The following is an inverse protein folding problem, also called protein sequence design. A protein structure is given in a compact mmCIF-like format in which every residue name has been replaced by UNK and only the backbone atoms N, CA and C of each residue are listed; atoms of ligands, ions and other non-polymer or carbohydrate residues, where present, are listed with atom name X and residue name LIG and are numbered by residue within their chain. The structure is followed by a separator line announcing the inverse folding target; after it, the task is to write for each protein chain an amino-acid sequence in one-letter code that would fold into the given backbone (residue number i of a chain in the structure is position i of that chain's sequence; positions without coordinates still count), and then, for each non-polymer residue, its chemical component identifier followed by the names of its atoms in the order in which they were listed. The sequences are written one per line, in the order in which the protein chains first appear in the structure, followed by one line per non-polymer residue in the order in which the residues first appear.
data_IF_613479348527
#
_entry.id   IF_613479348527
#
_cell.length_a   1.000
_cell.length_b   1.000
_cell.length_c   1.000
_cell.angle_alpha   90.00
_cell.angle_beta   90.00
_cell.angle_gamma   90.00
#
_symmetry.space_group_name_H-M   'P 1'
#
loop_
_entity.id
_entity.type
_entity.pdbx_description
1 polymer ?
#
# COMPACT_ATOMS: atom_id res chain seq x y z
N UNK A 1 -0.69 -15.87 14.54
CA UNK A 1 0.43 -15.15 13.70
C UNK A 1 0.24 -15.60 12.03
N UNK A 2 0.39 -14.54 10.96
CA UNK A 2 -0.03 -14.37 10.04
C UNK A 2 1.06 -15.34 9.06
N UNK A 3 0.37 -16.41 8.27
CA UNK A 3 1.29 -16.82 7.37
C UNK A 3 0.78 -16.91 6.61
N UNK A 4 1.72 -16.41 5.33
CA UNK A 4 1.36 -16.04 3.56
C UNK A 4 1.61 -16.98 3.22
N UNK A 5 1.04 -18.22 2.39
CA UNK A 5 1.50 -19.35 1.27
C UNK A 5 1.73 -18.69 0.39
N UNK A 6 1.29 -17.30 0.05
CA UNK A 6 1.88 -16.74 -1.04
C UNK A 6 2.63 -15.06 -0.46
N UNK A 7 4.06 -15.06 0.11
CA UNK A 7 4.08 -14.12 0.74
C UNK A 7 4.58 -13.01 -0.59
N UNK A 8 3.37 -12.14 -0.48
CA UNK A 8 3.24 -10.81 -1.31
C UNK A 8 3.03 -9.66 -0.58
N UNK A 9 3.66 -8.55 -0.33
CA UNK A 9 3.80 -7.67 0.55
C UNK A 9 3.83 -6.58 0.10
N UNK A 10 2.70 -5.76 0.74
CA UNK A 10 2.79 -4.16 0.09
C UNK A 10 3.77 -3.13 0.97
N UNK A 11 4.33 -2.87 0.39
CA UNK A 11 4.98 -1.57 1.66
C UNK A 11 4.61 -0.39 0.86
N UNK A 12 4.07 0.84 1.87
CA UNK A 12 3.46 1.71 1.22
C UNK A 12 3.69 2.79 2.91
N UNK A 13 3.59 4.00 2.85
CA UNK A 13 3.86 4.92 3.77
C UNK A 13 3.90 6.59 3.23
N UNK A 14 3.98 7.33 4.24
CA UNK A 14 4.49 8.59 4.23
C UNK A 14 5.93 9.22 3.21
N UNK A 15 5.14 9.52 2.36
CA UNK A 15 6.50 10.67 1.74
C UNK A 15 7.27 11.34 2.66
N UNK A 16 7.17 11.45 3.97
CA UNK A 16 8.14 12.28 5.11
C UNK A 16 8.45 11.48 6.18
N UNK A 17 8.53 9.88 5.95
CA UNK A 17 8.94 8.73 6.87
C UNK A 17 10.15 8.88 7.10
N UNK A 18 10.56 9.13 8.62
CA UNK A 18 11.75 9.56 8.95
C UNK A 18 12.45 8.40 9.53
N UNK A 19 12.00 7.35 9.33
CA UNK A 19 12.90 6.03 9.67
C UNK A 19 13.13 4.93 8.72
N UNK A 20 13.88 5.24 8.09
CA UNK A 20 13.81 3.76 6.88
C UNK A 20 14.69 3.20 7.58
N UNK A 21 15.22 2.68 8.62
CA UNK A 21 16.06 1.61 9.26
C UNK A 21 14.42 0.71 9.64
N UNK A 22 13.16 1.35 9.94
CA UNK A 22 11.78 0.62 10.47
C UNK A 22 11.32 0.31 9.13
N UNK A 23 11.56 0.47 7.83
CA UNK A 23 10.93 -0.61 6.43
C UNK A 23 12.30 -1.58 6.23
N UNK A 24 13.89 -1.55 6.31
CA UNK A 24 14.41 -1.93 6.23
C UNK A 24 14.51 -3.55 7.24
N UNK A 25 14.03 -3.29 8.33
CA UNK A 25 13.95 -4.43 9.56
C UNK A 25 12.80 -5.23 9.21
N UNK A 26 11.47 -4.24 8.43
CA UNK A 26 10.56 -5.17 8.15
C UNK A 26 11.03 -6.28 6.94
N UNK A 27 11.32 -5.87 6.09
CA UNK A 27 11.95 -6.01 4.94
C UNK A 27 12.70 -7.53 5.13
N UNK A 28 13.43 -7.15 6.04
CA UNK A 28 14.77 -8.42 6.89
C UNK A 28 13.90 -9.33 7.26
N UNK A 29 12.98 -9.15 8.28
CA UNK A 29 12.42 -10.33 8.94
C UNK A 29 10.88 -10.78 7.47
N UNK A 30 10.95 -10.04 6.39
CA UNK A 30 10.34 -10.98 5.98
C UNK A 30 10.93 -11.71 4.98
N UNK A 31 12.32 -11.44 4.69
CA UNK A 31 12.89 -12.24 4.02
C UNK A 31 13.44 -13.29 4.43
N UNK A 32 14.12 -13.27 6.14
CA UNK A 32 14.55 -14.45 6.97
C UNK A 32 12.88 -14.93 7.05
N UNK A 33 11.92 -14.57 6.77
CA UNK A 33 10.45 -15.44 7.32
C UNK A 33 10.18 -16.73 6.02
N UNK A 34 10.41 -15.83 4.92
CA UNK A 34 9.53 -16.39 3.54
C UNK A 34 11.14 -16.70 2.27
N UNK A 35 12.11 -16.15 2.52
CA UNK A 35 13.44 -16.19 1.53
C UNK A 35 13.07 -16.15 0.50
N UNK A 36 13.00 -16.85 -0.56
CA UNK A 36 13.11 -16.48 -2.42
C UNK A 36 11.83 -16.71 -2.75
N UNK A 37 10.84 -17.18 -1.76
CA UNK A 37 9.16 -16.95 -2.02
C UNK A 37 8.89 -15.31 -1.78
N UNK A 38 9.76 -14.48 -1.28
CA UNK A 38 9.26 -13.35 -0.77
C UNK A 38 9.35 -12.09 -2.11
N UNK A 39 8.19 -11.40 -2.96
CA UNK A 39 7.89 -10.37 -3.18
C UNK A 39 7.33 -9.17 -2.69
N UNK A 40 8.34 -8.00 -2.80
CA UNK A 40 8.11 -6.20 -2.27
C UNK A 40 7.06 -5.63 -3.06
N UNK A 41 6.17 -5.34 -3.05
CA UNK A 41 5.56 -4.58 -3.95
C UNK A 41 5.35 -2.67 -3.13
N UNK A 42 6.02 -1.71 -4.24
CA UNK A 42 5.79 -0.30 -3.79
C UNK A 42 5.64 0.41 -4.51
N UNK A 43 5.43 1.97 -4.17
CA UNK A 43 4.86 3.23 -5.51
C UNK A 43 5.84 3.59 -6.27
N UNK A 44 6.93 3.62 -5.99
CA UNK A 44 8.16 4.60 -6.14
C UNK A 44 7.94 6.02 -5.80
N UNK A 45 7.43 6.12 -4.16
CA UNK A 45 7.38 6.97 -3.99
C UNK A 45 8.15 7.58 -2.57
N UNK A 46 8.25 9.22 -2.20
CA UNK A 46 9.40 9.18 -1.56
C UNK A 46 9.26 8.76 0.11
N UNK A 47 9.98 8.43 0.80
CA UNK A 47 9.71 8.05 2.32
C UNK A 47 9.90 6.74 2.51
N UNK A 48 8.69 6.06 2.27
CA UNK A 48 8.69 4.56 3.33
C UNK A 48 9.02 3.74 1.89
N UNK A 49 8.15 3.93 0.46
CA UNK A 49 8.29 3.50 -0.44
C UNK A 49 9.51 3.14 -1.05
N UNK A 50 10.16 4.56 -0.99
CA UNK A 50 11.97 4.30 -1.25
C UNK A 50 12.90 3.89 -0.26
N UNK A 51 12.52 3.81 1.04
CA UNK A 51 13.43 2.89 1.62
C UNK A 51 12.70 0.95 1.61
N UNK A 52 12.06 0.98 1.29
CA UNK A 52 11.88 -0.48 0.29
C UNK A 52 12.67 -0.86 -0.59
N UNK A 53 12.25 0.49 -1.67
CA UNK A 53 12.86 0.09 -3.05
C UNK A 53 14.70 0.04 -2.70
N UNK A 54 14.99 0.92 -2.41
CA UNK A 54 16.43 0.92 -2.08
C UNK A 54 17.33 -0.18 -1.42
N UNK A 55 16.46 -0.47 -0.31
CA UNK A 55 16.81 -2.02 0.70
C UNK A 55 16.24 -3.19 -0.75
N UNK A 56 15.59 -3.29 -1.83
CA UNK A 56 15.60 -4.46 -2.80
C UNK A 56 16.70 -4.20 -3.83
N UNK A 57 17.18 -2.68 -4.19
CA UNK A 57 18.02 -2.34 -5.34
C UNK A 57 19.88 -2.57 -4.43
N UNK A 58 19.50 -2.82 -3.40
CA UNK A 58 21.45 -3.04 -2.43
C UNK A 58 21.36 -4.42 -2.75
N UNK A 59 20.07 -4.84 -2.38
CA UNK A 59 20.08 -6.49 -2.97
C UNK A 59 20.38 -7.54 -4.08
N UNK A 60 20.19 -6.41 -5.32
CA UNK A 60 19.94 -6.81 -6.60
C UNK A 60 18.75 -7.54 -6.87
N UNK A 61 17.74 -7.07 -6.46
CA UNK A 61 16.09 -8.00 -6.31
C UNK A 61 15.77 -7.81 -7.49
N UNK A 62 15.90 -8.85 -8.42
CA UNK A 62 14.96 -9.28 -9.37
C UNK A 62 13.99 -8.12 -9.35
N UNK A 63 13.38 -7.65 -11.06
CA UNK A 63 12.14 -6.92 -11.03
C UNK A 63 10.26 -7.84 -10.76
N UNK A 64 10.58 -8.84 -10.77
CA UNK A 64 9.96 -10.08 -10.24
C UNK A 64 9.46 -10.23 -8.55
N UNK A 65 10.72 -9.90 -8.03
CA UNK A 65 10.56 -10.03 -6.84
C UNK A 65 10.57 -8.58 -6.04
N UNK A 66 10.78 -7.82 -6.85
CA UNK A 66 10.31 -6.03 -6.11
C UNK A 66 9.80 -5.52 -7.63
N UNK A 67 8.65 -5.07 -7.35
CA UNK A 67 7.50 -4.85 -8.04
C UNK A 67 6.70 -2.92 -8.10
N UNK A 68 7.38 -2.49 -8.25
CA UNK A 68 7.71 -1.24 -8.49
C UNK A 68 6.76 -0.66 -9.44
N UNK A 69 6.12 0.59 -8.99
CA UNK A 69 4.90 0.87 -9.70
C UNK A 69 4.90 2.54 -9.76
N UNK A 70 6.04 2.98 -10.33
CA UNK A 70 5.92 4.51 -10.47
C UNK A 70 4.47 5.11 -11.38
N UNK A 71 4.22 6.55 -10.89
CA UNK A 71 3.71 6.84 -11.73
C UNK A 71 4.65 8.52 -12.51
N UNK A 72 4.28 8.54 -13.70
CA UNK A 72 4.99 10.13 -14.46
C UNK A 72 4.27 10.75 -13.98
N UNK A 73 4.34 11.97 -12.92
CA UNK A 73 3.77 13.02 -12.41
C UNK A 73 4.34 14.24 -13.48
N UNK A 74 5.11 13.82 -14.26
CA UNK A 74 4.92 15.25 -15.17
C UNK A 74 3.88 14.94 -16.59
N UNK A 75 3.95 13.90 -17.17
CA UNK A 75 2.93 13.16 -18.48
C UNK A 75 1.64 13.17 -17.54
N UNK A 76 1.61 12.67 -16.69
CA UNK A 76 -0.37 13.26 -15.76
C UNK A 76 -0.29 14.83 -15.87
N UNK A 77 0.55 15.88 -15.40
CA UNK A 77 0.32 17.19 -15.22
C UNK A 77 -0.12 17.51 -16.53
N UNK A 78 0.70 17.44 -17.22
CA UNK A 78 0.73 18.02 -19.04
C UNK A 78 -0.56 17.43 -19.13
N UNK A 79 -0.97 15.89 -19.25
CA UNK A 79 -2.07 15.23 -19.92
C UNK A 79 -3.61 15.94 -19.04
N UNK A 80 -3.42 15.84 -18.00
CA UNK A 80 -4.86 16.30 -17.42
C UNK A 80 -4.73 17.00 -15.88
N UNK A 81 -3.93 18.44 -16.03
CA UNK A 81 -3.25 19.58 -14.99
C UNK A 81 -4.22 19.47 -13.80
N UNK A 82 -5.75 19.25 -13.84
CA UNK A 82 -6.74 19.77 -13.08
C UNK A 82 -6.85 18.32 -12.38
N UNK A 83 -6.71 17.38 -12.48
CA UNK A 83 -7.50 16.05 -11.97
C UNK A 83 -5.44 15.14 -12.02
N UNK A 84 -4.16 15.21 -12.27
CA UNK A 84 -3.49 14.39 -12.44
C UNK A 84 -3.19 13.65 -10.94
N UNK A 85 -3.75 14.23 -9.97
CA UNK A 85 -3.53 13.94 -8.43
C UNK A 85 -4.24 12.15 -8.43
N UNK A 86 -5.26 12.12 -8.93
CA UNK A 86 -6.26 10.76 -9.42
C UNK A 86 -5.70 9.66 -10.14
N UNK A 87 -4.18 9.88 -10.57
CA UNK A 87 -2.98 9.30 -10.67
C UNK A 87 -2.88 8.04 -9.87
N UNK A 88 -1.94 8.82 -8.92
CA UNK A 88 -1.76 8.35 -7.76
C UNK A 88 -2.78 7.46 -7.15
N UNK A 89 -4.05 8.09 -7.30
CA UNK A 89 -4.96 6.93 -6.48
C UNK A 89 -5.16 5.41 -7.71
N UNK A 90 -5.28 5.90 -8.72
CA UNK A 90 -5.17 4.67 -10.14
C UNK A 90 -3.79 3.78 -9.38
N UNK A 91 -3.02 4.22 -9.48
CA UNK A 91 -1.80 3.65 -9.27
C UNK A 91 -1.91 2.59 -7.81
N UNK A 92 -2.69 3.12 -7.07
CA UNK A 92 -2.91 2.54 -5.87
C UNK A 92 -3.28 1.00 -5.70
N UNK A 93 -4.72 1.36 -7.02
CA UNK A 93 -5.35 0.52 -7.47
C UNK A 93 -4.76 -0.67 -8.62
N UNK A 94 -4.17 -0.20 -9.31
CA UNK A 94 -3.02 -0.68 -9.98
C UNK A 94 -2.28 -1.90 -8.74
N UNK A 95 -1.46 -1.46 -7.85
CA UNK A 95 -0.60 -2.40 -7.11
C UNK A 95 -1.96 -3.20 -6.49
N UNK A 96 -2.74 -3.31 -6.16
CA UNK A 96 -3.98 -4.24 -5.76
C UNK A 96 -4.53 -5.17 -6.64
N UNK A 97 -4.49 -4.98 -7.37
CA UNK A 97 -5.37 -6.02 -8.91
C UNK A 97 -3.94 -6.60 -9.26
N UNK A 98 -2.67 -5.96 -10.25
CA UNK A 98 -1.87 -6.67 -10.69
C UNK A 98 -1.35 -7.21 -9.69
N UNK A 99 -0.72 -6.59 -8.81
CA UNK A 99 -0.04 -7.13 -7.75
C UNK A 99 -0.37 -8.28 -6.39
N UNK A 100 -1.58 -8.40 -6.67
CA UNK A 100 -2.36 -8.99 -5.79
C UNK A 100 -1.74 -9.34 -4.14
N UNK A 101 -1.26 -8.43 -3.53
CA UNK A 101 -0.73 -8.47 -2.37
C UNK A 101 -1.68 -9.02 -1.55
N UNK A 102 -0.73 -9.77 -0.12
CA UNK A 102 -1.50 -10.44 0.62
C UNK A 102 -1.53 -10.31 2.30
N UNK A 103 -0.39 -8.80 2.11
CA UNK A 103 -0.38 -8.13 3.50
C UNK A 103 -0.20 -6.84 2.68
N UNK A 104 -0.71 -5.60 3.53
CA UNK A 104 -0.17 -4.45 3.39
C UNK A 104 0.61 -3.84 4.52
N UNK A 105 2.04 -3.50 4.51
CA UNK A 105 2.48 -2.77 5.75
C UNK A 105 2.56 -0.96 5.23
N UNK A 106 1.89 -0.83 6.23
CA UNK A 106 2.15 1.48 6.17
C UNK A 106 2.25 1.75 7.42
N UNK A 107 3.64 2.48 6.40
CA UNK A 107 3.81 3.23 7.40
C UNK A 107 3.99 4.68 7.88
N UNK A 108 3.49 5.12 8.58
CA UNK A 108 2.87 6.36 9.28
C UNK A 108 2.78 6.88 10.35
N UNK A 109 2.98 7.90 10.88
CA UNK A 109 3.04 8.55 12.67
C UNK A 109 1.86 8.89 12.48
N UNK A 110 0.84 9.66 11.99
CA UNK A 110 -0.28 10.35 12.24
C UNK A 110 -1.21 10.20 11.20
N UNK A 111 -1.82 8.74 10.87
CA UNK A 111 -2.91 8.40 9.94
C UNK A 111 -3.86 9.07 10.19
N UNK A 112 -4.16 10.02 9.23
CA UNK A 112 -5.78 10.81 9.11
C UNK A 112 -6.37 10.09 7.74
N UNK A 113 -7.55 9.77 8.66
CA UNK A 113 -8.52 9.22 7.62
C UNK A 113 -9.22 10.01 6.16
N UNK A 114 -8.80 11.38 6.74
CA UNK A 114 -9.99 11.88 5.65
C UNK A 114 -9.39 12.55 4.16
N UNK A 115 -7.77 12.25 4.42
CA UNK A 115 -6.67 12.76 3.26
C UNK A 115 -5.58 11.65 3.54
N UNK A 116 -4.75 11.85 2.49
CA UNK A 116 -3.37 11.35 2.39
C UNK A 116 -3.10 10.05 1.41
N UNK A 117 -2.11 9.78 0.66
CA UNK A 117 -1.71 8.73 -0.40
C UNK A 117 -1.96 7.22 0.35
N UNK A 118 -1.27 7.22 1.59
CA UNK A 118 -1.45 6.05 2.43
C UNK A 118 -2.88 5.80 3.04
N UNK A 119 -3.45 7.04 3.41
CA UNK A 119 -4.60 6.96 4.02
C UNK A 119 -5.38 6.47 2.90
N UNK A 120 -5.61 6.39 1.57
CA UNK A 120 -6.07 5.88 0.40
C UNK A 120 -5.71 4.30 0.28
N UNK A 121 -4.21 4.09 0.23
CA UNK A 121 -4.15 2.63 -0.06
C UNK A 121 -4.54 1.74 0.80
N UNK A 122 -4.56 2.47 2.55
CA UNK A 122 -5.31 1.78 3.53
C UNK A 122 -6.99 1.55 3.26
N UNK A 123 -7.42 2.34 3.04
CA UNK A 123 -8.80 2.47 2.40
C UNK A 123 -9.18 1.50 1.31
N UNK A 124 -8.48 0.74 0.92
CA UNK A 124 -8.84 0.19 -0.36
C UNK A 124 -8.03 -0.84 0.08
N UNK A 125 -7.38 -1.11 1.14
CA UNK A 125 -6.88 -2.83 1.51
C UNK A 125 -7.90 -3.23 2.18
N UNK A 126 -8.36 -2.62 2.73
CA UNK A 126 -9.62 -2.91 3.83
C UNK A 126 -10.88 -3.00 3.14
N UNK A 127 -11.18 -2.27 2.31
CA UNK A 127 -12.34 -2.66 1.23
C UNK A 127 -12.01 -3.72 0.33
N UNK A 128 -10.84 -4.33 -0.16
CA UNK A 128 -10.77 -5.08 -0.73
C UNK A 128 -10.45 -6.60 -0.14
N UNK A 129 -10.43 -6.72 2.02
CA UNK A 129 -9.94 -7.38 2.28
C UNK A 129 -8.65 -7.90 2.60
N UNK A 130 -7.58 -7.11 2.16
CA UNK A 130 -6.30 -7.43 2.38
C UNK A 130 -5.64 -6.75 3.92
N UNK A 131 -5.21 -7.85 4.73
CA UNK A 131 -4.92 -7.49 5.77
C UNK A 131 -3.98 -6.16 6.16
N UNK A 132 -4.10 -5.33 7.17
CA UNK A 132 -3.27 -3.80 7.03
C UNK A 132 -2.57 -3.55 8.44
N UNK A 133 -1.28 -3.94 8.37
CA UNK A 133 -0.16 -3.44 9.27
C UNK A 133 0.13 -2.39 9.65
N UNK A 134 -0.56 -1.45 10.80
CA UNK A 134 0.00 -0.25 10.44
C UNK A 134 1.39 0.17 11.47
N UNK A 135 2.56 0.75 11.21
CA UNK A 135 3.28 0.69 12.03
C UNK A 135 3.62 2.37 12.05
N UNK A 136 3.75 2.51 13.19
CA UNK A 136 3.35 3.94 14.12
C UNK A 136 4.46 4.86 14.05
N UNK A 137 6.38 4.31 14.21
CA UNK A 137 6.93 4.74 14.47
C UNK A 137 8.38 3.72 13.71
N UNK A 138 9.60 4.49 14.30
CA UNK A 138 11.03 3.75 14.27
C UNK A 138 11.01 2.40 15.09
N UNK A 139 10.10 2.02 15.36
CA UNK A 139 9.72 0.38 15.88
C UNK A 139 8.54 -0.08 15.13
N UNK A 140 8.93 -0.97 14.66
CA UNK A 140 8.05 -1.25 13.96
C UNK A 140 7.10 -3.18 14.45
N UNK A 141 7.35 -3.06 16.11
CA UNK A 141 6.73 -4.09 16.55
C UNK A 141 5.81 -3.52 17.54
N UNK A 142 5.52 -2.05 17.35
CA UNK A 142 4.60 -1.43 18.29
C UNK A 142 3.46 -0.63 17.28
N UNK A 143 3.39 -1.79 15.94
CA UNK A 143 2.90 -1.71 14.61
C UNK A 143 1.26 -2.05 15.25
N UNK A 144 -0.29 -1.63 14.61
CA UNK A 144 -1.28 -2.75 14.88
C UNK A 144 -1.82 -2.83 13.64
N UNK A 145 -2.66 -4.06 13.94
CA UNK A 145 -3.36 -4.14 12.58
C UNK A 145 -4.63 -3.36 12.30
N UNK A 146 -4.89 -3.28 11.21
CA UNK A 146 -6.52 -2.18 11.10
C UNK A 146 -7.13 -2.89 10.69
N UNK A 147 -8.51 -3.00 11.17
CA UNK A 147 -9.49 -4.46 10.74
C UNK A 147 -10.96 -3.25 10.12
N UNK A 148 -11.31 -3.51 9.65
CA UNK A 148 -12.53 -3.40 8.19
C UNK A 148 -13.49 -2.82 9.18
N UNK A 149 -13.91 -3.01 10.51
CA UNK A 149 -15.18 -3.07 11.21
C UNK A 149 -15.08 -1.87 12.08
N UNK A 150 -13.47 -1.69 12.21
CA UNK A 150 -13.10 -0.60 13.02
C UNK A 150 -12.91 0.80 12.39
N UNK A 151 -12.34 0.38 11.24
CA UNK A 151 -11.48 0.99 10.37
C UNK A 151 -11.75 2.21 9.32
N UNK A 152 -12.65 0.56 8.48
CA UNK A 152 -14.05 1.61 7.49
C UNK A 152 -14.82 2.83 8.17
N UNK A 153 -15.50 2.78 9.39
CA UNK A 153 -16.62 3.53 9.43
C UNK A 153 -15.79 5.42 9.87
N UNK A 154 -14.56 5.13 9.99
CA UNK A 154 -13.26 6.41 10.37
C UNK A 154 -13.26 7.21 9.27
N UNK A 155 -13.11 6.41 7.89
CA UNK A 155 -13.40 7.40 6.73
C UNK A 155 -14.54 8.05 6.23
N UNK A 156 -14.65 9.10 5.64
CA UNK A 156 -15.43 9.96 5.30
C UNK A 156 -16.37 9.07 4.41
N UNK A 157 -17.64 8.66 4.54
CA UNK A 157 -18.74 7.42 3.41
C UNK A 157 -18.59 7.94 1.86
N UNK A 158 -18.74 9.55 1.89
CA UNK A 158 -18.11 9.38 0.34
C UNK A 158 -16.59 9.25 -0.16
N UNK A 159 -15.51 9.07 0.61
CA UNK A 159 -14.25 8.64 0.06
C UNK A 159 -14.43 7.00 0.01
N UNK A 160 -15.42 6.74 0.70
CA UNK A 160 -15.52 4.84 0.71
C UNK A 160 -16.21 4.78 -0.48
N UNK A 161 -17.57 5.45 -0.40
CA UNK A 161 -18.06 5.33 -2.01
C UNK A 161 -16.69 5.52 -3.39
N UNK A 162 -16.61 6.40 -3.16
CA UNK A 162 -15.63 6.78 -4.68
C UNK A 162 -14.97 5.91 -4.80
N UNK A 163 -13.93 5.48 -3.70
CA UNK A 163 -12.49 4.24 -3.92
C UNK A 163 -13.12 3.37 -4.50
N UNK A 164 -14.76 2.93 -3.79
CA UNK A 164 -15.31 1.54 -3.91
C UNK A 164 -15.44 2.02 -6.13
N UNK A 165 -16.50 2.64 -5.83
CA UNK A 165 -16.63 2.60 -7.26
C UNK A 165 -15.43 2.79 -8.71
N UNK A 166 -14.60 3.88 -8.30
CA UNK A 166 -13.31 3.61 -8.88
C UNK A 166 -12.67 2.17 -9.28
N UNK A 167 -12.44 1.59 -8.15
CA UNK A 167 -11.91 0.37 -8.14
C UNK A 167 -12.97 -0.68 -9.36
N UNK A 168 -14.38 -0.20 -9.01
CA UNK A 168 -14.75 -1.32 -9.91
C UNK A 168 -14.85 -1.06 -11.54
N UNK A 169 -14.89 0.28 -11.97
CA UNK A 169 -14.26 1.07 -12.69
C UNK A 169 -13.29 0.15 -14.13
N UNK A 170 -12.31 0.75 -12.86
CA UNK A 170 -10.78 0.37 -13.55
C UNK A 170 -10.64 -1.63 -13.94
N UNK A 171 -11.33 -2.01 -12.42
CA UNK A 171 -10.47 -3.41 -12.34
C UNK A 171 -12.04 -4.20 -11.90
N UNK A 172 -13.01 -4.96 -13.06
CA UNK A 172 -14.34 -5.13 -12.66
C UNK A 172 -14.30 -6.33 -11.35
N UNK A 173 -13.20 -7.27 -11.89
CA UNK A 173 -12.76 -8.50 -10.91
C UNK A 173 -12.56 -7.78 -9.23
N UNK A 174 -12.24 -6.82 -8.99
CA UNK A 174 -12.20 -6.52 -7.83
C UNK A 174 -13.62 -6.75 -6.93
N UNK A 175 -14.78 -6.44 -7.88
CA UNK A 175 -16.01 -6.14 -7.70
C UNK A 175 -16.18 -7.38 -6.65
N UNK A 176 -16.20 -8.66 -6.48
CA UNK A 176 -16.39 -9.72 -5.48
C UNK A 176 -15.85 -9.63 -4.62
N UNK A 177 -14.63 -9.03 -4.51
CA UNK A 177 -13.18 -8.58 -3.34
C UNK A 177 -13.93 -6.95 -2.23
N UNK A 178 -15.24 -6.54 -2.89
CA UNK A 178 -14.90 -5.51 -2.36
C UNK A 178 -16.06 -5.79 -1.07
N UNK A 179 -15.83 -5.33 0.06
CA UNK A 179 -16.43 -5.57 1.44
C UNK A 179 -17.18 -3.78 1.78
N UNK A 180 -18.18 -3.86 1.53
CA UNK A 180 -18.78 -2.41 2.02
C UNK A 180 -19.48 -2.64 3.02
N UNK A 181 -18.94 -1.43 3.49
CA UNK A 181 -19.73 -1.47 5.13
C UNK A 181 -21.28 -1.21 5.03
N UNK A 182 -22.12 -2.21 5.42
CA UNK A 182 -23.64 -2.08 5.26
C UNK A 182 -24.04 -0.96 6.27
#
# INVERSE_FOLDING_TARGET
MLILEKPRVLICGSRYWRWPHAVQAVCERLQARYGEALILIEGAAAGADRACHDWCQTRGWDTWRHRCFPVDWAAEKAARPREYKVAGHERNIRMLAEADPRLIIAFHEDLAYQRGGTSDMILRGLLTGVPVWLVPGPDPARGRWLHPQEHLPRFPRRRVTAAADLMRRMYPQLQQKIRLAA
#
